data_IF_452554461578
#
_entry.id   IF_452554461578
#
_cell.length_a   1.000
_cell.length_b   1.000
_cell.length_c   1.000
_cell.angle_alpha   90.00
_cell.angle_beta   90.00
_cell.angle_gamma   90.00
#
_symmetry.space_group_name_H-M   'P 1'
#
loop_
_entity.id
_entity.type
_entity.pdbx_description
1 polymer ?
#
# COMPACT_ATOMS: atom_id res chain seq x y z
N UNK A 1 -4.67 -20.99 -21.83
CA UNK A 1 -3.44 -20.15 -21.16
C UNK A 1 -4.00 -19.64 -19.81
N UNK A 2 -5.35 -19.13 -19.52
CA UNK A 2 -5.76 -18.84 -18.28
C UNK A 2 -5.46 -19.77 -17.04
N UNK A 3 -6.09 -21.29 -17.69
CA UNK A 3 -5.77 -22.23 -16.28
C UNK A 3 -4.84 -22.74 -16.09
N UNK A 4 -3.85 -22.67 -16.56
CA UNK A 4 -2.45 -23.16 -16.95
C UNK A 4 -1.35 -22.23 -16.05
N UNK A 5 -1.97 -21.13 -15.26
CA UNK A 5 -1.20 -20.66 -14.17
C UNK A 5 -1.70 -20.46 -13.15
N UNK A 6 -3.04 -20.20 -13.38
CA UNK A 6 -4.12 -20.08 -12.38
C UNK A 6 -3.62 -21.23 -11.15
N UNK A 7 -3.33 -22.18 -11.82
CA UNK A 7 -3.08 -23.79 -11.58
C UNK A 7 -2.03 -23.61 -10.09
N UNK A 8 -0.84 -22.61 -10.68
CA UNK A 8 0.53 -22.50 -10.23
C UNK A 8 0.15 -22.11 -8.95
N UNK A 9 -0.62 -21.00 -8.75
CA UNK A 9 -1.00 -20.03 -7.74
C UNK A 9 -1.89 -20.31 -6.64
N UNK A 10 -2.96 -21.18 -7.18
CA UNK A 10 -3.75 -21.98 -6.28
C UNK A 10 -2.87 -23.26 -5.64
N UNK A 11 -2.72 -24.49 -6.26
CA UNK A 11 -1.66 -25.20 -5.86
C UNK A 11 -0.33 -24.69 -5.04
N UNK A 12 0.32 -23.72 -4.73
CA UNK A 12 1.15 -23.27 -4.21
C UNK A 12 0.77 -22.70 -2.80
N UNK A 13 -0.60 -21.71 -2.66
CA UNK A 13 -1.35 -21.31 -1.78
C UNK A 13 -2.87 -22.20 -1.24
N UNK A 14 -2.64 -23.10 -1.73
CA UNK A 14 -4.46 -23.61 -1.22
C UNK A 14 -3.90 -24.71 -0.28
N UNK A 15 -5.26 -24.77 1.24
CA UNK A 15 -4.87 -25.33 2.29
C UNK A 15 -5.92 -26.14 2.54
N UNK A 16 -6.54 -27.48 2.89
CA UNK A 16 -7.55 -28.46 3.15
C UNK A 16 -7.92 -27.81 4.40
N UNK A 17 -7.44 -27.74 5.41
CA UNK A 17 -7.49 -27.18 6.88
C UNK A 17 -8.32 -25.57 6.74
N UNK A 18 -8.02 -24.55 5.98
CA UNK A 18 -8.53 -23.48 5.69
C UNK A 18 -9.80 -23.53 4.64
N UNK A 19 -10.16 -24.84 4.31
CA UNK A 19 -11.49 -25.12 3.49
C UNK A 19 -12.12 -25.81 4.21
N UNK A 20 -11.92 -26.73 5.26
CA UNK A 20 -12.57 -26.76 6.55
C UNK A 20 -13.05 -25.80 7.29
N UNK A 21 -12.28 -25.00 7.43
CA UNK A 21 -12.54 -23.71 8.50
C UNK A 21 -13.77 -22.98 7.68
N UNK A 22 -13.27 -22.73 6.90
CA UNK A 22 -14.36 -22.41 5.58
C UNK A 22 -15.92 -22.77 5.61
N UNK A 23 -15.66 -23.84 5.43
CA UNK A 23 -17.03 -25.10 5.26
C UNK A 23 -17.44 -24.36 6.37
N UNK A 24 -16.91 -24.96 7.79
CA UNK A 24 -17.16 -24.52 9.07
C UNK A 24 -17.52 -23.04 9.62
N UNK A 25 -18.48 -22.41 8.80
CA UNK A 25 -18.60 -20.82 9.23
C UNK A 25 -17.40 -19.98 9.41
N UNK A 26 -16.37 -20.45 8.46
CA UNK A 26 -14.94 -19.39 9.43
C UNK A 26 -14.87 -20.05 10.92
N UNK A 27 -15.40 -20.96 11.06
CA UNK A 27 -14.81 -21.84 13.03
C UNK A 27 -14.39 -22.90 12.55
N UNK A 28 -13.14 -23.08 13.54
CA UNK A 28 -13.09 -24.61 13.81
C UNK A 28 -12.31 -25.05 14.57
N UNK A 29 -13.04 -25.97 15.80
CA UNK A 29 -12.86 -26.66 17.01
C UNK A 29 -11.89 -27.95 17.01
N UNK A 30 -10.79 -27.65 17.64
CA UNK A 30 -9.79 -28.74 18.37
C UNK A 30 -9.47 -29.19 19.51
N UNK A 31 -10.41 -29.47 20.31
CA UNK A 31 -10.34 -30.26 21.77
C UNK A 31 -10.88 -28.53 22.59
N UNK A 32 -9.52 -28.07 23.22
CA UNK A 32 -9.82 -27.06 23.71
C UNK A 32 -9.49 -25.57 23.27
N UNK A 33 -9.16 -25.90 22.28
CA UNK A 33 -8.93 -24.94 21.42
C UNK A 33 -9.69 -24.37 19.97
N UNK A 34 -10.46 -23.66 19.84
CA UNK A 34 -11.29 -23.11 19.09
C UNK A 34 -10.27 -21.68 17.95
N UNK A 35 -10.31 -22.01 16.65
CA UNK A 35 -10.01 -21.27 15.38
C UNK A 35 -11.17 -20.69 14.82
N UNK A 36 -10.97 -19.33 14.98
CA UNK A 36 -11.74 -18.39 13.99
C UNK A 36 -10.57 -17.66 13.19
N UNK A 37 -11.59 -17.78 11.91
CA UNK A 37 -10.88 -16.85 10.74
C UNK A 37 -11.75 -15.46 10.54
N UNK A 38 -11.10 -14.59 10.03
CA UNK A 38 -12.10 -13.55 9.76
C UNK A 38 -12.36 -13.72 8.44
N UNK A 39 -13.65 -13.72 8.01
CA UNK A 39 -14.36 -13.69 6.72
C UNK A 39 -13.54 -13.32 5.49
N UNK A 40 -12.92 -12.68 5.69
CA UNK A 40 -12.09 -11.83 4.54
C UNK A 40 -10.20 -11.44 4.88
N UNK A 41 -9.77 -12.61 4.26
CA UNK A 41 -8.23 -12.91 4.80
C UNK A 41 -7.54 -13.63 3.21
N UNK A 42 -6.32 -13.00 3.54
CA UNK A 42 -5.16 -13.68 2.26
C UNK A 42 -5.36 -13.13 1.50
N UNK A 43 -4.79 -13.43 -0.12
CA UNK A 43 -4.59 -12.25 -1.50
C UNK A 43 -5.62 -11.40 -1.93
N UNK A 44 -5.86 -10.32 -2.48
CA UNK A 44 -6.83 -9.72 -3.47
C UNK A 44 -6.19 -9.46 -4.38
N UNK A 45 -7.61 -9.40 -5.33
CA UNK A 45 -6.96 -9.75 -6.73
C UNK A 45 -6.13 -9.00 -7.39
N UNK A 46 -5.80 -7.75 -6.93
CA UNK A 46 -4.60 -7.04 -7.51
C UNK A 46 -3.12 -7.78 -7.38
N UNK A 47 -3.33 -8.53 -6.11
CA UNK A 47 -1.72 -9.38 -6.02
C UNK A 47 -2.15 -10.32 -6.41
N UNK A 48 -3.22 -11.45 -7.05
CA UNK A 48 -3.46 -12.54 -7.45
C UNK A 48 -2.17 -11.92 -8.93
N UNK A 49 -3.34 -11.16 -9.86
CA UNK A 49 -3.02 -10.55 -10.67
C UNK A 49 -1.60 -10.20 -11.26
N UNK A 50 -0.66 -9.61 -10.23
CA UNK A 50 0.36 -9.50 -10.01
C UNK A 50 1.40 -10.55 -10.28
N UNK A 51 1.13 -11.74 -9.52
CA UNK A 51 2.00 -12.58 -9.08
C UNK A 51 2.07 -13.74 -10.39
N UNK A 52 0.86 -13.39 -10.60
CA UNK A 52 0.11 -14.52 -12.05
C UNK A 52 0.91 -13.90 -13.19
N UNK A 53 0.73 -12.35 -13.44
CA UNK A 53 1.77 -11.78 -14.89
C UNK A 53 3.43 -11.68 -14.78
N UNK A 54 3.70 -12.08 -13.65
CA UNK A 54 4.89 -12.37 -13.20
C UNK A 54 5.97 -14.00 -13.86
N UNK A 55 5.00 -14.64 -12.94
CA UNK A 55 5.29 -16.35 -13.66
C UNK A 55 4.39 -15.85 -15.72
N UNK A 56 3.62 -15.38 -16.12
CA UNK A 56 3.70 -15.57 -17.36
C UNK A 56 4.48 -14.53 -18.11
N UNK A 57 5.17 -13.68 -18.13
CA UNK A 57 6.29 -12.72 -17.87
C UNK A 57 7.62 -13.80 -18.42
N UNK A 58 8.07 -14.48 -17.23
CA UNK A 58 8.76 -15.60 -17.34
C UNK A 58 9.05 -16.74 -18.39
N UNK A 59 6.82 -16.87 -18.50
CA UNK A 59 7.22 -18.22 -19.63
C UNK A 59 7.16 -17.37 -20.85
N UNK A 60 6.91 -16.13 -21.37
CA UNK A 60 7.07 -15.70 -22.16
C UNK A 60 8.04 -15.29 -23.03
N UNK A 61 9.24 -15.26 -22.17
CA UNK A 61 10.20 -14.60 -22.41
C UNK A 61 11.76 -15.42 -21.90
N UNK A 62 11.32 -17.07 -22.20
CA UNK A 62 12.20 -18.26 -21.44
C UNK A 62 13.64 -18.05 -21.85
N UNK A 63 14.14 -17.48 -23.12
CA UNK A 63 15.52 -16.84 -23.57
C UNK A 63 16.24 -15.86 -23.29
N UNK A 64 15.14 -14.53 -22.40
CA UNK A 64 15.81 -13.19 -21.92
C UNK A 64 15.90 -13.11 -20.25
N UNK A 65 16.84 -12.57 -20.13
CA UNK A 65 16.33 -12.22 -18.71
C UNK A 65 15.34 -11.09 -18.27
N UNK A 66 14.54 -11.95 -17.24
CA UNK A 66 13.37 -11.09 -16.35
C UNK A 66 13.88 -10.78 -15.14
N UNK A 67 13.73 -9.08 -14.88
CA UNK A 67 13.96 -8.83 -13.96
C UNK A 67 12.67 -8.12 -13.46
N UNK A 68 12.37 -7.82 -11.76
CA UNK A 68 11.73 -7.12 -10.70
C UNK A 68 12.11 -6.02 -9.98
N UNK A 69 11.88 -4.77 -10.45
CA UNK A 69 12.46 -3.62 -9.75
C UNK A 69 12.59 -3.79 -8.82
N UNK A 70 12.01 -4.39 -7.64
CA UNK A 70 11.88 -4.60 -5.95
C UNK A 70 10.75 -5.37 -5.57
N UNK A 71 10.04 -5.69 -4.84
CA UNK A 71 9.34 -6.79 -4.41
C UNK A 71 7.77 -6.60 -5.62
N UNK A 72 7.51 -7.78 -5.57
CA UNK A 72 6.23 -7.87 -6.45
C UNK A 72 4.97 -7.17 -5.40
N UNK A 73 5.41 -7.83 -4.31
CA UNK A 73 4.51 -7.17 -3.66
C UNK A 73 5.37 -7.55 -1.87
N UNK A 74 4.95 -7.13 -0.68
CA UNK A 74 5.23 -7.15 0.38
C UNK A 74 4.88 -8.49 1.44
N UNK A 75 5.37 -9.72 0.53
CA UNK A 75 5.57 -11.42 1.40
C UNK A 75 6.63 -11.72 0.81
N UNK A 76 7.74 -11.85 1.68
CA UNK A 76 9.30 -12.94 1.28
C UNK A 76 8.67 -13.95 0.53
N UNK A 77 7.86 -15.07 1.06
CA UNK A 77 7.55 -16.54 0.44
C UNK A 77 7.09 -16.07 -0.84
N UNK A 78 6.74 -15.43 -1.46
CA UNK A 78 6.11 -14.87 -2.85
C UNK A 78 7.06 -14.26 -3.79
N UNK A 79 8.17 -13.75 -2.62
CA UNK A 79 9.46 -13.14 -3.85
C UNK A 79 10.06 -13.97 -4.28
N UNK A 80 10.43 -15.01 -2.76
CA UNK A 80 11.32 -16.03 -3.07
C UNK A 80 10.70 -17.48 -4.15
N UNK A 81 9.65 -17.23 -3.79
CA UNK A 81 8.92 -18.30 -5.47
C UNK A 81 9.66 -17.47 -6.82
N UNK A 82 9.53 -16.66 -6.79
CA UNK A 82 9.39 -16.34 -8.23
C UNK A 82 11.27 -15.82 -8.55
N UNK A 83 11.72 -15.71 -7.46
CA UNK A 83 13.27 -15.98 -7.72
C UNK A 83 13.40 -17.46 -8.16
N UNK A 84 12.83 -18.57 -7.32
CA UNK A 84 13.34 -19.57 -7.89
C UNK A 84 12.97 -20.22 -9.24
N UNK A 85 11.69 -19.14 -9.95
CA UNK A 85 11.51 -19.12 -11.14
C UNK A 85 12.11 -18.61 -12.08
N UNK A 86 13.37 -17.74 -11.64
CA UNK A 86 14.38 -17.47 -12.37
C UNK A 86 14.28 -16.02 -12.75
N UNK A 87 12.85 -15.50 -11.72
CA UNK A 87 13.07 -13.73 -12.06
C UNK A 87 14.33 -13.19 -11.17
N UNK A 88 14.78 -12.00 -11.64
CA UNK A 88 15.93 -11.41 -11.02
C UNK A 88 16.03 -9.94 -10.39
N UNK A 89 15.78 -9.50 -8.64
CA UNK A 89 15.38 -8.79 -8.52
C UNK A 89 16.41 -7.57 -8.88
N UNK A 90 16.02 -6.18 -9.11
CA UNK A 90 16.84 -4.82 -9.29
C UNK A 90 17.17 -4.24 -8.10
N UNK A 91 16.86 -4.75 -6.70
CA UNK A 91 17.24 -4.32 -5.76
C UNK A 91 18.22 -5.76 -4.69
N UNK A 92 18.18 -6.32 -4.97
CA UNK A 92 19.44 -7.37 -5.03
C UNK A 92 20.70 -6.95 -5.28
N UNK A 93 21.45 -7.06 -4.50
CA UNK A 93 23.62 -6.53 -4.59
C UNK A 93 24.18 -6.10 -5.68
N UNK A 94 23.64 -7.28 -6.24
CA UNK A 94 24.57 -7.95 -7.59
C UNK A 94 23.97 -7.35 -9.09
N UNK A 95 22.65 -6.92 -8.73
CA UNK A 95 21.92 -6.31 -10.10
C UNK A 95 22.15 -4.98 -10.08
N UNK A 96 22.14 -4.63 -11.32
CA UNK A 96 22.11 -3.17 -11.54
C UNK A 96 21.37 -2.54 -12.90
N UNK A 97 20.41 -1.35 -12.31
CA UNK A 97 19.60 -0.56 -12.84
C UNK A 97 20.67 -0.41 -14.49
N UNK A 98 21.53 0.17 -14.19
CA UNK A 98 22.53 1.14 -15.59
C UNK A 98 22.63 0.42 -16.45
N UNK A 99 22.74 -1.26 -16.50
CA UNK A 99 22.99 -2.10 -17.56
C UNK A 99 21.82 -2.54 -18.48
N UNK A 100 20.75 -2.36 -17.51
CA UNK A 100 19.62 -3.35 -18.80
C UNK A 100 19.80 -2.65 -20.19
N UNK A 101 19.04 -3.40 -21.21
CA UNK A 101 18.97 -2.81 -22.45
C UNK A 101 17.65 -3.95 -23.44
N UNK A 102 17.58 -3.45 -24.38
CA UNK A 102 16.60 -4.05 -25.63
C UNK A 102 16.15 -5.41 -25.58
N UNK A 103 16.86 -6.22 -24.87
CA UNK A 103 16.97 -7.26 -24.71
C UNK A 103 16.73 -8.32 -23.17
N UNK A 104 16.25 -6.96 -22.05
CA UNK A 104 15.85 -7.42 -20.59
C UNK A 104 14.56 -7.16 -20.72
N UNK A 105 13.54 -7.87 -19.73
CA UNK A 105 12.17 -7.67 -19.45
C UNK A 105 12.08 -7.15 -18.19
N UNK A 106 10.96 -6.51 -17.81
CA UNK A 106 11.55 -5.55 -16.33
C UNK A 106 9.60 -5.27 -16.18
N UNK A 107 9.49 -6.43 -14.92
CA UNK A 107 8.43 -6.65 -14.60
C UNK A 107 7.91 -5.18 -13.14
N UNK A 108 7.20 -4.35 -13.28
CA UNK A 108 7.39 -2.94 -12.52
C UNK A 108 6.32 -3.46 -11.58
N UNK A 109 6.24 -3.64 -10.00
CA UNK A 109 5.38 -4.63 -8.91
C UNK A 109 3.92 -3.72 -8.92
N UNK A 110 3.20 -4.61 -8.24
CA UNK A 110 1.36 -3.92 -8.01
C UNK A 110 1.44 -3.04 -7.36
N UNK A 111 2.45 -2.42 -7.03
CA UNK A 111 2.04 -0.92 -6.22
C UNK A 111 3.07 0.17 -6.89
N UNK A 112 2.99 0.00 -7.98
CA UNK A 112 3.71 0.70 -9.25
C UNK A 112 5.13 1.10 -9.08
N UNK A 113 5.53 2.01 -10.01
CA UNK A 113 6.81 2.69 -9.50
C UNK A 113 6.68 4.33 -9.92
N UNK A 114 7.90 4.79 -9.84
CA UNK A 114 7.68 6.37 -9.82
C UNK A 114 7.93 6.71 -11.44
N UNK A 115 7.57 8.00 -11.81
CA UNK A 115 7.52 8.27 -13.13
C UNK A 115 8.95 8.56 -13.61
N UNK A 116 9.69 8.95 -12.78
CA UNK A 116 11.26 9.06 -13.38
C UNK A 116 11.52 7.59 -13.69
N UNK A 117 11.41 6.07 -13.09
CA UNK A 117 11.84 5.20 -12.90
C UNK A 117 10.98 4.51 -14.29
N UNK A 118 10.60 4.65 -14.59
CA UNK A 118 9.25 4.89 -15.86
C UNK A 118 10.31 5.22 -16.92
N UNK A 119 10.28 6.43 -16.66
CA UNK A 119 11.17 7.60 -17.83
C UNK A 119 12.64 6.36 -17.86
N UNK A 120 13.24 6.09 -17.13
CA UNK A 120 14.19 5.59 -17.39
C UNK A 120 14.18 4.31 -17.75
N UNK A 121 13.56 3.63 -17.18
CA UNK A 121 13.14 1.88 -17.77
C UNK A 121 12.81 2.11 -19.28
N UNK A 122 11.73 3.10 -19.57
CA UNK A 122 11.46 3.15 -20.84
C UNK A 122 12.86 3.55 -21.72
N UNK A 123 13.06 4.35 -21.46
CA UNK A 123 14.14 4.54 -22.69
C UNK A 123 15.63 4.23 -22.42
N UNK A 124 16.02 3.47 -22.00
CA UNK A 124 16.93 2.03 -21.96
C UNK A 124 16.15 0.59 -23.19
N UNK A 125 15.09 1.11 -23.53
CA UNK A 125 14.47 -0.11 -24.35
C UNK A 125 13.83 -1.36 -23.96
N UNK A 126 13.72 -1.35 -22.55
CA UNK A 126 13.79 -2.36 -22.15
C UNK A 126 12.22 -2.93 -22.15
N UNK A 127 11.72 -4.00 -22.41
CA UNK A 127 9.91 -5.06 -22.21
C UNK A 127 9.60 -4.56 -21.50
N UNK A 128 8.85 -3.77 -21.09
CA UNK A 128 7.97 -3.64 -19.86
C UNK A 128 6.91 -4.41 -19.50
N UNK A 129 6.49 -4.74 -18.16
CA UNK A 129 5.24 -5.49 -17.97
C UNK A 129 4.93 -5.22 -16.77
N UNK A 130 3.79 -4.42 -16.80
CA UNK A 130 3.11 -3.23 -15.68
C UNK A 130 2.06 -4.38 -14.83
N UNK A 131 2.69 -4.52 -13.74
CA UNK A 131 1.66 -5.15 -12.97
C UNK A 131 0.94 -4.54 -12.14
N UNK A 132 0.87 -2.92 -12.07
CA UNK A 132 0.80 -1.90 -11.11
C UNK A 132 -1.58 -2.51 -10.75
N UNK A 133 -1.38 -2.44 -9.50
CA UNK A 133 -2.73 -2.58 -9.17
C UNK A 133 -3.89 -1.91 -9.86
N UNK A 134 -5.00 -2.26 -10.11
CA UNK A 134 -5.98 -0.95 -10.50
C UNK A 134 -6.68 -0.40 -9.55
N UNK A 135 -6.44 -0.44 -8.31
CA UNK A 135 -7.26 0.50 -7.31
C UNK A 135 -5.82 1.60 -7.32
N UNK A 136 -4.60 1.16 -7.39
CA UNK A 136 -3.38 2.05 -7.23
C UNK A 136 -3.33 2.61 -8.70
N UNK A 137 -4.01 2.60 -9.79
CA UNK A 137 -4.29 3.05 -11.42
C UNK A 137 -5.19 4.48 -10.61
N UNK A 138 -6.36 4.16 -10.12
CA UNK A 138 -6.86 4.77 -9.63
C UNK A 138 -6.83 5.96 -9.07
N UNK A 139 -6.19 5.57 -7.74
CA UNK A 139 -5.32 6.62 -7.14
C UNK A 139 -4.77 7.65 -7.91
N UNK A 140 -3.57 7.14 -9.31
CA UNK A 140 -3.42 8.37 -10.12
C UNK A 140 -3.99 8.98 -10.51
N UNK A 141 -4.76 8.55 -10.95
CA UNK A 141 -5.80 9.20 -12.02
C UNK A 141 -6.37 10.19 -11.23
N UNK A 142 -6.53 10.06 -9.62
CA UNK A 142 -7.24 11.51 -9.09
C UNK A 142 -5.72 12.50 -8.41
N UNK A 143 -5.20 11.65 -8.39
CA UNK A 143 -3.49 12.38 -8.30
C UNK A 143 -3.07 13.48 -9.61
N UNK A 144 -3.52 12.71 -10.82
CA UNK A 144 -3.15 13.67 -12.17
C UNK A 144 -4.41 14.94 -12.25
N UNK A 145 -5.81 13.88 -11.76
CA UNK A 145 -6.94 15.33 -12.03
C UNK A 145 -6.61 16.50 -11.29
N UNK A 146 -5.58 16.37 -10.02
CA UNK A 146 -5.97 17.17 -8.93
C UNK A 146 -4.90 17.92 -9.50
N UNK A 147 -3.30 17.77 -9.91
CA UNK A 147 -2.74 18.34 -10.60
C UNK A 147 -2.95 19.27 -12.02
N UNK A 148 -3.57 18.64 -12.89
CA UNK A 148 -4.60 19.17 -14.02
C UNK A 148 -5.29 20.31 -13.68
N UNK A 149 -6.37 20.35 -13.04
CA UNK A 149 -6.94 21.35 -11.80
C UNK A 149 -6.71 22.66 -11.19
N UNK A 150 -4.76 22.37 -11.10
CA UNK A 150 -4.31 23.19 -10.14
C UNK A 150 -4.18 22.97 -8.53
N UNK A 151 -5.11 21.61 -8.55
CA UNK A 151 -4.67 21.95 -6.85
C UNK A 151 -3.63 20.90 -6.73
N UNK A 152 -3.01 20.85 -5.18
CA UNK A 152 -2.11 20.35 -4.80
C UNK A 152 -2.65 19.12 -4.43
N UNK A 153 -1.68 17.51 -4.83
CA UNK A 153 -1.71 16.94 -3.89
C UNK A 153 -1.57 16.61 -2.80
N UNK A 154 -2.51 16.15 -1.40
CA UNK A 154 -2.29 15.76 -0.11
C UNK A 154 -2.64 14.58 -0.23
N UNK A 155 -1.39 13.61 0.32
CA UNK A 155 -1.64 12.19 0.30
C UNK A 155 -1.60 11.34 1.63
N UNK A 156 -2.58 11.17 2.02
CA UNK A 156 -2.32 10.54 3.64
C UNK A 156 -1.97 8.87 3.32
N UNK A 157 -0.61 8.40 3.62
CA UNK A 157 0.30 7.88 2.94
C UNK A 157 1.53 7.81 3.60
N UNK A 158 1.96 7.00 3.77
CA UNK A 158 3.81 6.54 4.27
C UNK A 158 4.86 7.28 3.18
N UNK A 159 5.63 8.27 3.68
CA UNK A 159 6.41 8.87 2.38
C UNK A 159 7.39 8.08 2.08
N UNK A 160 8.12 7.09 3.13
CA UNK A 160 9.14 6.22 2.40
C UNK A 160 8.66 4.70 1.59
N UNK A 161 6.80 4.43 1.78
CA UNK A 161 6.74 3.53 0.75
C UNK A 161 6.12 3.41 -0.66
N UNK A 162 6.74 2.45 -1.23
CA UNK A 162 6.83 2.78 -2.82
C UNK A 162 5.55 2.50 -3.37
N UNK A 163 4.31 2.24 -3.10
CA UNK A 163 2.99 2.78 -3.70
C UNK A 163 2.99 4.45 -3.24
N UNK A 164 3.09 5.17 -2.44
CA UNK A 164 2.81 6.50 -2.33
C UNK A 164 4.04 7.40 -2.82
N UNK A 165 5.22 6.99 -2.89
CA UNK A 165 6.37 7.39 -3.55
C UNK A 165 5.71 7.56 -4.95
N UNK A 166 5.63 6.17 -5.56
CA UNK A 166 4.76 6.43 -7.08
C UNK A 166 3.64 7.26 -7.24
N UNK A 167 2.69 7.34 -6.39
CA UNK A 167 1.58 8.22 -6.73
C UNK A 167 2.00 9.76 -6.54
N UNK A 168 2.46 9.94 -5.80
CA UNK A 168 3.48 11.54 -5.44
C UNK A 168 3.78 12.05 -6.65
N UNK A 169 4.96 11.13 -7.45
CA UNK A 169 5.29 11.13 -8.73
C UNK A 169 4.37 11.59 -9.70
N UNK A 170 2.99 10.97 -10.04
CA UNK A 170 1.96 11.23 -10.62
C UNK A 170 1.95 12.83 -11.14
N UNK A 171 1.92 13.13 -9.85
CA UNK A 171 1.60 14.71 -9.72
C UNK A 171 2.61 15.69 -10.62
N UNK A 172 3.99 15.43 -10.23
CA UNK A 172 5.15 15.98 -10.69
C UNK A 172 4.96 15.49 -12.95
N UNK A 173 4.34 14.77 -13.34
CA UNK A 173 4.06 14.91 -14.72
C UNK A 173 3.31 16.01 -15.28
N UNK A 174 3.27 17.12 -14.21
CA UNK A 174 2.78 18.28 -14.50
C UNK A 174 3.51 19.60 -14.10
N UNK A 175 3.98 20.50 -14.84
CA UNK A 175 5.02 21.29 -14.67
C UNK A 175 4.53 22.18 -13.04
N UNK A 176 3.13 22.65 -13.19
CA UNK A 176 2.17 23.66 -11.91
C UNK A 176 1.99 22.51 -10.74
N UNK A 177 2.43 20.60 -10.74
CA UNK A 177 1.57 20.07 -10.02
C UNK A 177 2.58 19.78 -8.83
N UNK A 178 1.84 20.00 -7.59
CA UNK A 178 2.57 19.64 -6.19
C UNK A 178 2.02 18.95 -5.60
N UNK A 179 2.74 18.04 -4.85
CA UNK A 179 2.23 16.78 -3.73
C UNK A 179 2.72 17.72 -1.85
N UNK A 180 2.23 16.93 -1.61
CA UNK A 180 2.40 16.69 0.37
C UNK A 180 2.06 15.64 0.61
N UNK A 181 2.89 14.40 1.27
CA UNK A 181 2.58 13.62 2.21
C UNK A 181 2.38 14.04 3.64
N UNK A 182 1.54 12.90 4.30
CA UNK A 182 0.77 13.56 5.84
C UNK A 182 0.70 12.07 6.03
N UNK A 183 1.44 11.47 7.13
CA UNK A 183 1.58 10.00 7.76
C UNK A 183 0.40 9.67 8.73
N UNK A 184 0.02 10.55 9.08
CA UNK A 184 -1.20 10.53 10.70
C UNK A 184 -1.78 11.75 11.00
N UNK A 185 -2.58 11.75 11.60
CA UNK A 185 -3.64 13.23 12.36
C UNK A 185 -2.92 14.40 12.86
N UNK A 186 -1.46 13.80 13.34
CA UNK A 186 -0.55 15.09 14.32
C UNK A 186 -0.01 15.81 13.09
N UNK A 187 0.25 15.35 11.79
CA UNK A 187 1.26 15.73 10.51
C UNK A 187 -0.53 16.73 10.04
N UNK A 188 -1.61 15.59 10.33
CA UNK A 188 -2.52 16.63 9.28
C UNK A 188 -3.43 17.93 10.34
N UNK A 189 -3.05 17.55 11.37
CA UNK A 189 -3.27 18.53 12.21
C UNK A 189 -2.40 19.32 12.30
N UNK A 190 -0.95 19.40 11.95
CA UNK A 190 0.01 20.64 11.59
C UNK A 190 -0.66 21.15 10.42
N UNK A 191 -0.74 20.63 9.09
CA UNK A 191 -1.18 21.06 8.04
C UNK A 191 -2.38 21.85 8.52
N UNK A 192 -3.41 21.52 8.79
CA UNK A 192 -4.62 22.39 9.26
C UNK A 192 -4.32 23.24 9.98
N UNK A 193 -3.51 23.82 10.70
CA UNK A 193 -3.53 24.53 11.38
C UNK A 193 -2.45 25.70 10.86
N UNK A 194 -1.76 25.21 9.92
CA UNK A 194 -1.01 26.19 9.06
C UNK A 194 -1.87 26.67 7.70
N UNK A 195 -3.03 26.03 7.15
CA UNK A 195 -3.90 26.33 6.69
C UNK A 195 -4.52 27.29 7.04
N UNK A 196 -5.26 26.89 8.43
CA UNK A 196 -5.83 28.48 9.37
C UNK A 196 -5.25 29.46 9.74
N UNK A 197 -4.19 29.51 9.82
CA UNK A 197 -3.76 31.07 10.49
C UNK A 197 -2.33 30.98 9.25
N UNK A 198 -1.38 30.44 8.27
CA UNK A 198 -0.60 30.67 7.74
C UNK A 198 0.86 30.74 8.48
N UNK A 199 0.81 30.57 9.57
CA UNK A 199 1.74 31.15 10.89
C UNK A 199 3.10 30.16 10.61
N UNK A 200 4.38 30.19 11.16
CA UNK A 200 5.22 29.33 11.22
C UNK A 200 5.71 28.68 10.30
N UNK A 201 5.85 29.12 8.94
CA UNK A 201 6.37 28.69 7.43
C UNK A 201 7.75 27.77 7.43
N UNK A 202 8.69 28.49 8.08
CA UNK A 202 9.85 28.29 8.70
C UNK A 202 9.67 26.34 8.75
N UNK A 203 9.29 26.32 10.31
CA UNK A 203 8.91 25.40 10.79
C UNK A 203 8.27 24.42 10.28
N UNK A 204 7.23 24.67 9.57
CA UNK A 204 6.34 23.99 8.74
C UNK A 204 7.09 23.46 7.62
N UNK A 205 8.06 23.92 7.09
CA UNK A 205 8.53 23.34 5.76
C UNK A 205 9.66 22.87 6.09
N UNK A 206 10.31 22.97 7.28
CA UNK A 206 11.29 21.86 8.04
C UNK A 206 10.33 20.64 8.59
N UNK A 207 9.35 20.24 9.06
CA UNK A 207 8.52 19.32 9.21
C UNK A 207 8.69 18.40 8.08
N UNK A 208 7.94 18.96 6.64
CA UNK A 208 7.93 18.16 5.50
C UNK A 208 8.82 18.27 4.32
N UNK A 209 9.63 19.03 4.73
CA UNK A 209 11.14 18.45 4.23
C UNK A 209 11.15 17.07 3.20
N UNK A 210 10.86 16.14 3.63
CA UNK A 210 10.99 14.97 3.00
C UNK A 210 9.84 14.67 2.42
N UNK A 211 8.74 15.23 2.57
CA UNK A 211 7.20 14.94 2.41
C UNK A 211 6.57 15.62 1.01
N UNK A 212 7.17 16.86 0.82
CA UNK A 212 6.30 17.69 0.07
C UNK A 212 7.75 17.56 -1.21
N UNK A 213 6.88 18.07 -2.41
CA UNK A 213 7.38 18.30 -4.08
C UNK A 213 8.45 19.00 -4.49
N UNK A 214 9.28 19.08 -4.63
CA UNK A 214 10.34 20.20 -5.32
C UNK A 214 9.40 21.52 -5.41
N UNK A 215 9.70 22.63 -4.19
CA UNK A 215 9.76 24.17 -4.73
C UNK A 215 8.37 24.30 -4.45
N UNK A 216 8.10 23.21 -3.04
CA UNK A 216 6.83 23.31 -2.35
C UNK A 216 6.17 24.70 -1.71
N UNK A 217 5.51 25.82 -1.56
CA UNK A 217 5.57 26.40 -0.80
C UNK A 217 4.24 26.48 -0.26
N UNK A 218 4.20 26.82 0.89
CA UNK A 218 2.28 26.47 1.78
C UNK A 218 1.55 27.74 1.49
N UNK A 219 2.27 28.58 1.46
CA UNK A 219 1.55 30.05 1.22
C UNK A 219 0.82 29.76 0.28
N UNK A 220 0.97 29.52 -1.01
CA UNK A 220 0.89 29.21 -1.79
C UNK A 220 -0.18 27.98 -2.20
N UNK A 221 0.19 26.66 -1.97
CA UNK A 221 0.33 25.22 -2.68
C UNK A 221 -0.97 24.69 -2.02
N UNK A 222 -1.07 25.46 -0.55
CA UNK A 222 -2.26 24.56 0.30
C UNK A 222 -3.51 25.30 0.24
N UNK A 223 -3.97 26.21 -0.74
CA UNK A 223 -5.24 26.78 -1.01
C UNK A 223 -5.79 26.28 -1.72
N UNK A 224 -6.11 25.22 -2.27
CA UNK A 224 -6.34 24.55 -3.29
C UNK A 224 -5.53 22.94 -2.83
N UNK A 225 -6.77 21.89 -2.27
CA UNK A 225 -6.15 20.82 -1.74
C UNK A 225 -7.17 19.50 -2.61
N UNK A 226 -6.59 18.58 -2.77
CA UNK A 226 -7.10 17.39 -3.21
C UNK A 226 -6.78 16.42 -2.50
N UNK A 227 -7.05 15.50 -1.59
CA UNK A 227 -7.05 14.52 -0.93
C UNK A 227 -7.26 12.86 -1.46
N UNK A 228 -5.96 12.40 -1.51
CA UNK A 228 -6.04 10.88 -1.74
C UNK A 228 -4.86 9.92 -0.67
N UNK A 229 -5.31 8.81 -0.36
CA UNK A 229 -4.67 8.09 0.33
C UNK A 229 -3.71 6.62 -0.42
N UNK A 230 -3.08 6.75 0.24
CA UNK A 230 -2.26 5.28 0.08
C UNK A 230 -3.44 4.31 0.19
N UNK A 231 -3.65 2.87 -0.83
CA UNK A 231 -4.72 2.54 -0.59
C UNK A 231 -4.74 1.10 0.10
N UNK A 232 -3.90 1.28 1.10
CA UNK A 232 -3.55 0.39 2.03
C UNK A 232 -3.83 0.73 3.74
N UNK A 233 -3.88 2.47 3.48
CA UNK A 233 -3.96 2.63 5.10
C UNK A 233 -5.40 2.78 5.86
N UNK A 234 -5.24 3.01 7.34
CA UNK A 234 -6.58 2.90 7.92
C UNK A 234 -7.45 3.72 7.58
N UNK A 235 -8.56 3.06 7.49
CA UNK A 235 -10.04 3.73 6.47
C UNK A 235 -10.41 4.71 7.75
N UNK A 236 -10.65 4.74 8.74
CA UNK A 236 -11.33 5.80 9.58
C UNK A 236 -10.71 6.76 9.72
N UNK A 237 -8.81 6.39 9.62
CA UNK A 237 -8.06 7.49 9.92
C UNK A 237 -7.87 8.74 8.88
N UNK A 238 -8.08 8.00 7.53
CA UNK A 238 -8.27 8.38 6.31
C UNK A 238 -9.04 9.34 6.21
N UNK A 239 -10.88 8.36 6.51
CA UNK A 239 -11.96 9.84 6.57
C UNK A 239 -11.99 10.81 7.37
N UNK A 240 -11.26 10.75 8.48
CA UNK A 240 -11.11 11.98 9.58
C UNK A 240 -10.02 13.08 8.77
N UNK A 241 -9.05 12.27 8.23
CA UNK A 241 -7.99 13.43 8.10
C UNK A 241 -8.68 14.34 6.66
N UNK A 242 -9.45 13.36 5.83
CA UNK A 242 -10.50 14.22 4.73
C UNK A 242 -10.93 15.30 5.56
N UNK A 243 -11.90 14.94 6.21
CA UNK A 243 -13.07 15.91 7.09
C UNK A 243 -12.19 16.92 7.69
N UNK A 244 -11.15 16.54 8.39
CA UNK A 244 -10.17 17.76 9.23
C UNK A 244 -9.35 18.66 8.10
N UNK A 245 -9.49 18.23 6.78
CA UNK A 245 -8.55 19.30 5.20
C UNK A 245 -9.50 20.12 5.13
N UNK A 246 -10.89 19.45 4.94
CA UNK A 246 -12.10 20.31 4.82
C UNK A 246 -12.55 21.32 5.52
N UNK A 247 -12.65 20.97 6.94
CA UNK A 247 -13.20 21.91 8.57
C UNK A 247 -11.93 23.13 7.89
N UNK A 248 -10.48 22.72 7.75
CA UNK A 248 -9.49 23.55 7.79
C UNK A 248 -9.94 24.37 6.74
N UNK A 249 -10.18 23.93 5.26
CA UNK A 249 -9.90 25.03 4.23
C UNK A 249 -11.54 26.00 4.35
N UNK A 250 -12.58 25.03 5.04
CA UNK A 250 -13.82 26.02 5.19
C UNK A 250 -13.92 27.02 5.96
N UNK A 251 -13.01 26.94 7.45
CA UNK A 251 -12.83 27.95 8.00
C UNK A 251 -11.98 28.96 7.82
N UNK A 252 -11.13 29.21 6.99
CA UNK A 252 -9.98 30.12 6.56
C UNK A 252 -11.09 30.38 5.16
N UNK A 253 -11.17 29.78 4.25
CA UNK A 253 -11.69 30.75 2.89
C UNK A 253 -13.50 30.71 2.53
N UNK A 254 -13.72 30.14 4.13
CA UNK A 254 -15.66 30.18 3.72
C UNK A 254 -16.21 28.69 3.45
N UNK A 255 -17.22 28.27 3.56
CA UNK A 255 -18.32 27.57 2.92
C UNK A 255 -18.27 27.28 1.43
N UNK A 256 -18.69 28.90 1.06
CA UNK A 256 -18.92 28.70 -0.50
C UNK A 256 -17.24 28.48 -1.40
N UNK A 257 -16.28 28.99 -0.55
CA UNK A 257 -15.17 28.56 -0.93
C UNK A 257 -14.47 26.84 -1.56
N UNK A 258 -15.65 25.78 -1.26
CA UNK A 258 -15.31 24.32 -0.77
C UNK A 258 -15.08 23.91 -2.52
N UNK A 259 -15.82 23.96 -3.04
CA UNK A 259 -15.77 23.37 -4.43
C UNK A 259 -14.72 23.84 -5.33
N UNK A 260 -14.06 25.06 -4.71
CA UNK A 260 -13.14 25.09 -5.98
C UNK A 260 -11.43 25.12 -5.32
N UNK A 261 -11.79 25.06 -3.87
CA UNK A 261 -10.26 24.78 -3.33
C UNK A 261 -10.47 23.50 -2.59
N UNK A 262 -11.29 22.51 -2.15
CA UNK A 262 -10.64 21.51 -1.96
C UNK A 262 -11.75 20.15 -2.45
N UNK A 263 -10.90 18.81 -2.52
CA UNK A 263 -11.29 17.90 -3.41
C UNK A 263 -10.95 16.46 -2.38
N UNK A 264 -12.08 15.71 -2.61
CA UNK A 264 -11.63 14.50 -1.71
C UNK A 264 -12.10 13.23 -2.16
N UNK A 265 -11.35 12.47 -2.86
CA UNK A 265 -11.38 10.83 -2.84
C UNK A 265 -11.49 9.90 -2.33
N UNK A 266 -12.28 8.90 -1.57
CA UNK A 266 -11.78 7.64 -1.21
C UNK A 266 -10.90 6.85 -2.14
N UNK A 267 -9.75 6.90 -1.34
CA UNK A 267 -8.67 5.95 -2.51
C UNK A 267 -8.09 4.57 -1.87
N UNK A 268 -8.88 4.53 -0.51
CA UNK A 268 -8.43 3.06 -0.10
C UNK A 268 -9.19 2.00 -0.96
N UNK A 269 -8.74 0.94 -1.10
CA UNK A 269 -9.00 -0.30 -1.90
C UNK A 269 -9.97 -0.96 -1.15
N UNK A 270 -10.82 -1.36 -1.88
CA UNK A 270 -12.59 -2.34 -1.46
C UNK A 270 -11.47 -3.43 -0.31
N UNK A 271 -10.59 -4.33 -1.17
CA UNK A 271 -10.40 -4.99 -0.15
C UNK A 271 -9.48 -5.29 0.65
N UNK A 272 -9.02 -3.90 0.95
CA UNK A 272 -8.28 -3.00 2.38
C UNK A 272 -9.62 -2.83 3.39
N UNK A 273 -10.40 -2.77 2.72
CA UNK A 273 -11.58 -2.13 3.26
C UNK A 273 -12.17 -3.56 4.22
N UNK A 274 -12.77 -4.28 3.15
CA UNK A 274 -13.22 -5.93 3.51
C UNK A 274 -12.65 -6.24 4.60
N UNK A 275 -11.24 -6.33 4.55
CA UNK A 275 -10.25 -6.95 5.99
C UNK A 275 -10.49 -6.39 6.52
N UNK A 276 -10.72 -4.95 6.96
CA UNK A 276 -10.64 -4.48 7.92
C UNK A 276 -12.34 -4.47 8.82
N UNK A 277 -12.95 -4.55 8.26
CA UNK A 277 -14.49 -4.63 8.28
C UNK A 277 -14.85 -6.03 8.98
N UNK A 278 -13.92 -7.32 8.34
CA UNK A 278 -13.98 -8.64 8.57
C UNK A 278 -13.03 -8.77 9.68
N UNK A 279 -12.54 -8.37 9.91
CA UNK A 279 -11.63 -8.18 11.43
C UNK A 279 -12.62 -7.66 12.55
N UNK A 280 -12.79 -6.51 12.28
CA UNK A 280 -13.76 -5.60 13.27
C UNK A 280 -15.11 -6.43 13.61
N UNK A 281 -15.71 -7.45 12.77
CA UNK A 281 -16.90 -7.58 13.01
C UNK A 281 -16.19 -9.20 13.68
N UNK A 282 -15.54 -10.07 13.11
CA UNK A 282 -15.03 -11.12 14.39
C UNK A 282 -14.42 -10.91 15.76
N UNK A 283 -13.74 -9.50 15.89
CA UNK A 283 -13.72 -9.06 17.46
C UNK A 283 -15.10 -8.58 18.22
N UNK A 284 -15.83 -8.53 17.57
CA UNK A 284 -17.63 -7.92 18.10
C UNK A 284 -17.90 -9.02 18.33
N UNK A 285 -18.38 -9.78 17.10
CA UNK A 285 -18.91 -11.14 17.55
C UNK A 285 -18.44 -12.23 18.72
N UNK A 286 -17.03 -12.46 18.25
CA UNK A 286 -16.20 -13.45 19.20
C UNK A 286 -15.88 -12.92 20.18
N UNK A 287 -15.54 -13.89 21.55
CA UNK A 287 -14.98 -13.70 22.57
C UNK A 287 -13.49 -14.33 21.96
N UNK A 288 -12.48 -13.35 21.93
CA UNK A 288 -11.29 -14.44 21.71
C UNK A 288 -9.73 -13.62 22.72
N UNK A 289 -9.17 -14.97 22.85
CA UNK A 289 -8.31 -14.77 23.74
C UNK A 289 -6.75 -14.11 22.89
N UNK A 290 -6.66 -14.40 21.90
CA UNK A 290 -4.94 -14.04 21.35
C UNK A 290 -5.70 -13.79 19.54
N UNK A 291 -5.16 -12.99 18.73
CA UNK A 291 -4.96 -12.92 17.35
C UNK A 291 -3.66 -12.55 16.96
N UNK A 292 -3.72 -13.93 15.61
CA UNK A 292 -2.51 -13.92 14.92
C UNK A 292 -3.00 -13.30 13.71
N UNK A 293 -2.18 -12.19 13.00
CA UNK A 293 -1.99 -11.45 11.94
C UNK A 293 -0.74 -12.29 11.48
N UNK A 294 -1.34 -12.54 10.13
CA UNK A 294 -0.15 -13.33 9.30
C UNK A 294 -0.14 -12.21 8.24
N UNK A 295 1.33 -12.27 7.84
CA UNK A 295 1.72 -11.39 6.56
C UNK A 295 3.06 -10.33 6.41
N UNK A 296 3.72 -10.39 5.59
CA UNK A 296 5.41 -9.71 5.52
C UNK A 296 4.94 -8.27 6.51
N UNK A 297 6.13 -8.36 6.96
CA UNK A 297 6.81 -7.27 8.15
C UNK A 297 6.53 -5.74 7.72
N UNK A 298 6.83 -5.99 6.19
CA UNK A 298 6.54 -4.46 5.55
C UNK A 298 5.64 -4.39 4.60
N UNK A 299 4.39 -4.96 4.89
CA UNK A 299 3.34 -4.99 4.56
C UNK A 299 2.14 -4.07 5.47
N UNK A 300 2.14 -3.05 4.82
CA UNK A 300 1.07 -1.50 5.67
C UNK A 300 -0.53 -2.40 5.68
N UNK A 301 -0.92 -3.17 4.80
CA UNK A 301 -2.38 -3.55 5.69
C UNK A 301 -2.65 -4.86 6.42
N UNK A 302 -1.67 -5.28 6.63
CA UNK A 302 -0.89 -6.26 7.32
C UNK A 302 -0.90 -5.60 8.97
N UNK A 303 -0.11 -4.53 8.89
CA UNK A 303 0.54 -3.97 10.12
C UNK A 303 -0.75 -3.24 10.74
N UNK A 304 -1.41 -3.09 9.64
CA UNK A 304 -3.28 -2.35 9.74
C UNK A 304 -3.89 -2.71 10.60
N UNK A 305 -4.37 -4.00 10.06
CA UNK A 305 -4.79 -5.34 10.31
C UNK A 305 -4.16 -5.69 12.20
N UNK A 306 -2.85 -5.75 12.55
CA UNK A 306 -2.43 -5.94 13.81
C UNK A 306 -2.80 -4.93 14.59
N UNK A 307 -2.60 -3.58 14.03
CA UNK A 307 -3.40 -2.26 15.23
C UNK A 307 -4.63 -2.36 15.55
N UNK A 308 -5.69 -2.06 14.57
CA UNK A 308 -7.07 -2.96 14.39
C UNK A 308 -7.01 -4.18 15.64
N UNK A 309 -6.31 -5.39 15.89
CA UNK A 309 -6.70 -5.99 16.55
C UNK A 309 -6.24 -6.14 18.03
N UNK A 310 -4.97 -5.47 18.11
CA UNK A 310 -4.25 -4.88 19.48
C UNK A 310 -4.94 -4.24 20.29
N UNK A 311 -6.07 -3.39 19.36
CA UNK A 311 -6.63 -2.37 20.42
C UNK A 311 -8.28 -3.27 21.37
N UNK A 312 -7.84 -4.06 20.99
CA UNK A 312 -9.08 -5.40 21.92
C UNK A 312 -8.33 -6.37 22.30
N UNK A 313 -7.46 -6.91 22.07
CA UNK A 313 -7.39 -8.40 21.98
C UNK A 313 -5.96 -8.89 21.90
N UNK A 314 -4.76 -9.32 23.03
CA UNK A 314 -3.39 -9.95 22.46
C UNK A 314 -3.22 -10.27 21.23
N UNK A 315 -2.17 -9.47 20.65
CA UNK A 315 -2.13 -9.62 18.86
C UNK A 315 -0.99 -9.96 18.65
N UNK A 316 -0.42 -10.70 18.08
CA UNK A 316 0.60 -11.03 17.49
C UNK A 316 1.47 -11.35 15.99
N UNK A 317 1.81 -10.39 15.42
CA UNK A 317 2.12 -10.19 14.06
C UNK A 317 3.02 -11.23 13.63
N UNK A 318 2.69 -11.85 13.25
CA UNK A 318 3.68 -13.43 12.45
C UNK A 318 4.03 -13.19 10.94
N UNK A 319 5.20 -13.37 10.61
CA UNK A 319 5.59 -13.69 8.92
C UNK A 319 4.86 -15.07 8.30
N UNK A 320 5.34 -16.18 9.36
CA UNK A 320 5.30 -17.24 8.91
C UNK A 320 5.00 -18.71 9.98
N UNK A 321 5.26 -19.70 9.98
CA UNK A 321 5.12 -20.71 10.66
C UNK A 321 6.18 -21.08 11.12
N UNK A 322 7.55 -20.55 11.16
CA UNK A 322 8.73 -20.52 11.68
C UNK A 322 8.84 -19.44 12.84
N UNK A 323 8.20 -18.32 12.81
CA UNK A 323 7.74 -17.80 14.22
C UNK A 323 7.49 -18.81 15.62
N UNK A 324 6.58 -19.72 15.20
CA UNK A 324 6.29 -20.85 16.36
C UNK A 324 7.36 -21.31 16.84
N UNK A 325 8.41 -21.14 17.66
CA UNK A 325 9.72 -21.27 18.27
C UNK A 325 9.73 -22.63 18.77
N UNK A 326 8.45 -22.48 19.70
CA UNK A 326 8.39 -23.46 20.81
C UNK A 326 7.11 -23.39 21.59
N UNK A 327 6.20 -24.56 22.12
CA UNK A 327 5.04 -24.54 22.99
C UNK A 327 5.18 -23.05 23.71
N UNK A 328 6.69 -22.72 24.07
CA UNK A 328 6.06 -21.49 25.00
C UNK A 328 6.50 -20.29 24.36
N UNK A 329 7.10 -20.40 23.09
CA UNK A 329 7.64 -18.92 22.35
C UNK A 329 7.30 -18.78 21.27
N UNK A 330 7.25 -17.50 20.61
CA UNK A 330 6.23 -17.20 19.51
C UNK A 330 6.83 -15.67 18.96
N UNK A 331 8.09 -15.76 18.40
CA UNK A 331 8.25 -14.46 17.70
C UNK A 331 7.82 -14.23 17.02
N UNK A 332 7.73 -12.66 17.22
CA UNK A 332 6.85 -12.04 16.72
C UNK A 332 7.49 -10.29 16.46
N UNK A 333 6.41 -10.07 15.55
CA UNK A 333 6.70 -8.07 15.34
C UNK A 333 5.76 -7.41 16.44
N UNK A 334 6.26 -6.16 17.18
CA UNK A 334 5.93 -5.68 18.10
C UNK A 334 4.60 -5.16 17.20
N UNK A 335 3.41 -4.94 17.71
CA UNK A 335 2.08 -4.00 17.00
C UNK A 335 2.58 -2.16 17.43
N UNK A 336 2.77 -1.77 16.51
CA UNK A 336 3.06 -0.05 16.22
C UNK A 336 4.77 0.35 16.32
N UNK A 337 5.19 -1.30 15.64
CA UNK A 337 6.89 -0.45 15.13
C UNK A 337 6.86 -0.11 14.24
N UNK A 338 7.51 0.44 13.76
CA UNK A 338 7.58 1.63 12.33
C UNK A 338 8.32 0.68 11.35
N UNK A 339 7.22 0.50 9.91
CA UNK A 339 7.79 -0.36 9.04
C UNK A 339 9.26 0.04 8.71
N UNK A 340 10.10 -0.94 9.00
CA UNK A 340 11.57 -0.55 8.40
C UNK A 340 11.64 -0.55 6.74
#
# INVERSE_FOLDING_TARGET
MKEAVAGELAAAYHSAIVDQVRAGEFKHAAGRLTIHLAREFGFCYGVDRAVDYAYQARRRFPDRNVFLTGEIIHNPHVNDRLRDAGIRFLSDPLERRDVLGPDDVVILPAFGVTVTDMAQLSSQGCTLVDTTCGSVLNVWKNVVRYAQGGFTAVIHGKVKHEETRATASQALKYPRGRYLVVLDRGEAQTVCDYIRSGSDREAFLARFAGAASPGFDPDRDLVRIGCANQTTMLMTESLEIGEMFRDAIRARYGEAALPDQFRSFDTICSATQERQDAVIALLNEERLDLMLVVGGYNSSNTCNLARICAAQVPTYHIADPECMVSRGELRHRPVGAPST
#
